data_IF_632938190198
#
_entry.id   IF_632938190198
#
_cell.length_a   1.000
_cell.length_b   1.000
_cell.length_c   1.000
_cell.angle_alpha   90.00
_cell.angle_beta   90.00
_cell.angle_gamma   90.00
#
_symmetry.space_group_name_H-M   'P 1'
#
loop_
_entity.id
_entity.type
_entity.pdbx_description
1 polymer ?
#
# COMPACT_ATOMS: atom_id res chain seq x y z
N UNK A 1 -15.27 -43.57 7.54
CA UNK A 1 -16.08 -42.62 6.97
C UNK A 1 -16.63 -41.88 7.81
N UNK A 2 -16.14 -40.59 8.17
CA UNK A 2 -16.82 -39.92 9.06
C UNK A 2 -18.18 -38.97 9.31
N UNK A 3 -18.85 -38.99 10.02
CA UNK A 3 -20.25 -38.18 10.14
C UNK A 3 -20.15 -37.04 9.21
N UNK A 4 -19.29 -36.58 7.99
CA UNK A 4 -19.45 -35.54 7.77
C UNK A 4 -18.77 -34.75 6.18
N UNK A 5 -18.32 -36.19 5.53
CA UNK A 5 -17.97 -36.21 4.35
C UNK A 5 -18.77 -35.23 3.32
N UNK A 6 -19.21 -34.22 2.46
CA UNK A 6 -19.48 -33.73 1.01
C UNK A 6 -18.56 -34.42 0.53
N UNK A 7 -19.25 -35.42 -0.79
CA UNK A 7 -18.37 -35.75 -1.84
C UNK A 7 -17.27 -34.77 -2.32
N UNK A 8 -16.37 -35.20 -2.82
CA UNK A 8 -15.13 -35.02 -3.45
C UNK A 8 -15.43 -33.68 -4.58
N UNK A 9 -15.33 -32.27 -4.86
CA UNK A 9 -15.42 -32.03 -6.27
C UNK A 9 -14.07 -32.19 -6.82
N UNK A 10 -14.26 -33.36 -8.25
CA UNK A 10 -13.48 -33.34 -9.23
C UNK A 10 -13.43 -32.15 -10.60
N UNK A 11 -12.21 -31.50 -10.71
CA UNK A 11 -12.60 -30.21 -11.58
C UNK A 11 -11.93 -31.03 -12.92
N UNK A 12 -12.81 -30.49 -14.04
CA UNK A 12 -11.76 -30.79 -14.78
C UNK A 12 -10.46 -30.06 -15.22
N UNK A 13 -9.48 -30.41 -16.27
CA UNK A 13 -8.32 -29.70 -16.27
C UNK A 13 -8.53 -28.30 -17.20
N UNK A 14 -8.37 -27.34 -16.68
CA UNK A 14 -8.44 -26.10 -16.90
C UNK A 14 -8.88 -25.88 -18.40
N UNK A 15 -7.40 -26.28 -19.49
CA UNK A 15 -7.30 -26.23 -20.55
C UNK A 15 -8.56 -27.17 -21.11
N UNK A 16 -9.42 -27.91 -20.90
CA UNK A 16 -10.59 -28.85 -21.26
C UNK A 16 -11.70 -28.01 -21.09
N UNK A 17 -11.84 -26.97 -19.97
CA UNK A 17 -12.86 -25.93 -20.22
C UNK A 17 -13.43 -25.31 -20.79
N UNK A 18 -14.82 -25.86 -21.26
CA UNK A 18 -15.53 -24.70 -22.56
C UNK A 18 -16.22 -23.30 -22.15
N UNK A 19 -15.42 -22.85 -22.65
CA UNK A 19 -15.95 -21.23 -22.15
C UNK A 19 -16.70 -20.38 -23.16
N UNK A 20 -17.24 -20.86 -24.26
CA UNK A 20 -18.38 -20.62 -25.17
C UNK A 20 -19.68 -20.64 -24.80
N UNK A 21 -20.59 -20.18 -25.79
CA UNK A 21 -21.87 -19.52 -25.20
C UNK A 21 -23.05 -21.06 -24.47
N UNK A 22 -22.24 -21.81 -25.03
CA UNK A 22 -23.28 -23.40 -24.86
C UNK A 22 -22.82 -23.92 -23.55
N UNK A 23 -21.45 -23.43 -22.65
CA UNK A 23 -21.15 -24.01 -21.70
C UNK A 23 -21.95 -24.28 -20.40
N UNK A 24 -21.84 -25.52 -19.28
CA UNK A 24 -22.55 -25.53 -18.46
C UNK A 24 -21.77 -24.98 -17.30
N UNK A 25 -20.63 -24.34 -17.60
CA UNK A 25 -20.01 -23.51 -16.25
C UNK A 25 -20.92 -22.50 -15.85
N UNK A 26 -21.00 -21.97 -14.53
CA UNK A 26 -21.62 -21.03 -14.11
C UNK A 26 -20.87 -19.92 -13.12
N UNK A 27 -21.21 -19.32 -12.64
CA UNK A 27 -20.69 -17.84 -12.03
C UNK A 27 -21.42 -18.68 -10.92
N UNK A 28 -20.04 -18.81 -9.84
CA UNK A 28 -20.51 -19.39 -8.60
C UNK A 28 -20.31 -17.63 -7.69
N UNK A 29 -21.37 -17.31 -7.22
CA UNK A 29 -21.67 -16.49 -6.71
C UNK A 29 -20.93 -16.26 -5.09
N UNK A 30 -19.92 -15.60 -4.59
CA UNK A 30 -19.71 -15.85 -3.19
C UNK A 30 -20.39 -15.03 -2.10
N UNK A 31 -21.38 -16.06 -1.26
CA UNK A 31 -21.96 -15.54 -0.15
C UNK A 31 -21.55 -16.14 0.74
N UNK A 32 -20.65 -15.44 1.66
CA UNK A 32 -19.56 -15.01 2.40
C UNK A 32 -20.35 -15.22 4.09
N UNK A 33 -20.36 -16.11 5.01
CA UNK A 33 -21.32 -16.42 6.06
C UNK A 33 -20.18 -16.01 7.15
N UNK A 34 -20.33 -14.73 8.05
CA UNK A 34 -19.15 -14.88 9.00
C UNK A 34 -20.28 -13.86 9.75
N UNK A 35 -20.05 -14.01 11.60
CA UNK A 35 -20.63 -13.73 12.39
C UNK A 35 -20.33 -11.97 12.67
N UNK A 36 -21.26 -10.81 12.28
CA UNK A 36 -20.52 -9.45 12.68
C UNK A 36 -20.66 -8.90 14.41
N UNK A 37 -19.37 -8.94 14.77
CA UNK A 37 -19.38 -8.66 16.24
C UNK A 37 -18.22 -7.66 16.56
N UNK A 38 -18.65 -7.13 17.58
CA UNK A 38 -17.48 -5.71 18.53
C UNK A 38 -17.25 -5.66 19.66
N UNK A 39 -16.85 -5.03 20.28
CA UNK A 39 -16.91 -4.90 21.76
C UNK A 39 -16.22 -6.22 22.36
N UNK A 40 -16.95 -6.25 23.56
CA UNK A 40 -16.77 -7.77 24.21
C UNK A 40 -17.26 -8.75 23.69
N UNK A 41 -18.30 -9.08 22.41
CA UNK A 41 -18.43 -10.10 21.99
C UNK A 41 -17.30 -10.94 20.79
N UNK A 42 -16.53 -9.47 20.32
CA UNK A 42 -15.67 -10.12 19.73
C UNK A 42 -14.42 -11.13 20.58
N UNK A 43 -14.14 -10.28 22.00
CA UNK A 43 -13.58 -11.02 22.60
C UNK A 43 -13.65 -12.46 22.95
N UNK A 44 -14.40 -12.65 23.30
CA UNK A 44 -15.06 -13.70 23.85
C UNK A 44 -15.50 -14.86 22.61
N UNK A 45 -15.55 -13.95 20.96
CA UNK A 45 -15.24 -14.78 20.01
C UNK A 45 -14.27 -15.52 19.54
N UNK A 46 -13.28 -14.66 19.88
CA UNK A 46 -11.84 -15.22 19.74
C UNK A 46 -11.07 -15.70 20.45
N UNK A 47 -11.79 -15.78 21.92
CA UNK A 47 -11.54 -16.68 23.24
C UNK A 47 -11.89 -18.05 22.30
N UNK A 48 -12.90 -18.18 22.02
CA UNK A 48 -13.68 -19.61 21.93
C UNK A 48 -12.60 -20.12 20.86
N UNK A 49 -12.27 -19.38 19.53
CA UNK A 49 -11.79 -19.85 18.73
C UNK A 49 -10.17 -19.98 18.69
N UNK A 50 -9.71 -19.82 20.14
CA UNK A 50 -8.43 -20.00 20.51
C UNK A 50 -8.82 -21.59 21.47
N UNK A 51 -9.65 -22.00 21.80
CA UNK A 51 -10.05 -23.03 22.24
C UNK A 51 -9.78 -24.46 21.49
N UNK A 52 -8.49 -25.32 21.97
CA UNK A 52 -8.30 -26.48 21.05
C UNK A 52 -9.04 -27.19 20.76
N UNK A 53 -9.91 -27.85 21.25
CA UNK A 53 -11.20 -28.26 20.26
C UNK A 53 -12.56 -27.33 20.42
N UNK A 54 -13.09 -26.63 20.60
CA UNK A 54 -13.68 -25.91 20.49
C UNK A 54 -14.18 -25.03 19.52
N UNK A 55 -12.57 -24.33 19.65
CA UNK A 55 -12.04 -23.45 17.98
C UNK A 55 -12.27 -24.26 16.93
N UNK A 56 -11.58 -25.55 16.65
CA UNK A 56 -11.57 -26.23 15.65
C UNK A 56 -12.62 -26.52 14.96
N UNK A 57 -13.81 -26.86 15.78
CA UNK A 57 -15.28 -27.61 15.55
C UNK A 57 -15.93 -26.03 14.93
N UNK A 58 -16.04 -25.06 15.40
CA UNK A 58 -16.16 -23.63 14.71
C UNK A 58 -15.63 -23.45 13.47
N UNK A 59 -14.16 -23.55 13.73
CA UNK A 59 -13.22 -23.30 12.13
C UNK A 59 -14.19 -24.53 11.44
N UNK A 60 -13.97 -25.56 11.48
CA UNK A 60 -14.54 -26.15 10.38
C UNK A 60 -16.01 -25.98 10.01
N UNK A 61 -17.16 -25.33 11.03
CA UNK A 61 -18.26 -24.94 10.51
C UNK A 61 -18.01 -24.15 9.47
N UNK A 62 -17.39 -22.72 9.55
CA UNK A 62 -16.85 -21.20 9.06
C UNK A 62 -16.80 -21.85 7.88
N UNK A 63 -15.25 -22.87 7.82
CA UNK A 63 -14.69 -23.24 6.47
C UNK A 63 -15.67 -23.64 5.61
N UNK A 64 -16.36 -24.65 6.00
CA UNK A 64 -17.52 -25.58 5.66
C UNK A 64 -18.84 -24.54 4.45
N UNK A 65 -19.31 -23.78 5.81
CA UNK A 65 -20.63 -22.95 5.45
C UNK A 65 -20.05 -21.84 3.80
N UNK A 66 -18.28 -21.27 4.18
CA UNK A 66 -18.05 -20.70 2.98
C UNK A 66 -17.58 -21.68 2.11
N UNK A 67 -17.86 -22.59 1.76
CA UNK A 67 -16.79 -23.75 0.65
C UNK A 67 -15.32 -23.84 0.40
N UNK A 68 -14.55 -23.45 1.52
CA UNK A 68 -13.69 -23.93 1.52
C UNK A 68 -13.34 -25.08 1.50
N UNK A 69 -14.33 -26.19 1.97
CA UNK A 69 -13.82 -27.69 2.40
C UNK A 69 -14.21 -28.32 0.86
N UNK A 70 -15.01 -28.06 0.29
CA UNK A 70 -15.81 -28.10 -0.81
C UNK A 70 -15.01 -28.27 -2.13
N UNK A 71 -14.21 -26.62 -1.87
CA UNK A 71 -13.77 -26.11 -3.36
C UNK A 71 -12.28 -26.49 -2.87
N UNK A 72 -11.42 -26.54 -1.69
CA UNK A 72 -9.74 -26.48 -1.46
C UNK A 72 -9.91 -27.92 -0.50
N UNK A 73 -10.33 -28.38 0.26
CA UNK A 73 -9.84 -29.37 0.97
C UNK A 73 -10.06 -30.20 0.29
N UNK A 74 -11.70 -30.97 0.02
CA UNK A 74 -12.12 -32.28 -0.78
C UNK A 74 -11.95 -31.92 -2.01
N UNK A 75 -11.41 -31.31 -2.56
CA UNK A 75 -11.17 -30.97 -3.70
C UNK A 75 -10.24 -31.78 -4.77
N UNK A 76 -10.58 -32.50 -5.99
CA UNK A 76 -9.52 -32.69 -6.92
C UNK A 76 -9.12 -31.92 -7.75
N UNK A 77 -7.44 -31.41 -7.77
CA UNK A 77 -6.85 -30.31 -8.73
C UNK A 77 -6.17 -30.72 -9.54
N UNK A 78 -6.56 -31.27 -10.80
CA UNK A 78 -5.25 -31.96 -11.60
C UNK A 78 -4.22 -31.47 -12.20
N UNK A 79 -4.27 -30.09 -12.14
CA UNK A 79 -3.04 -29.01 -12.40
C UNK A 79 -1.99 -29.18 -10.90
N UNK A 80 -0.93 -29.25 -11.56
CA UNK A 80 0.20 -29.11 -10.43
C UNK A 80 0.39 -27.64 -9.70
N UNK A 81 0.73 -27.89 -8.32
CA UNK A 81 0.76 -26.16 -8.13
C UNK A 81 1.62 -25.39 -8.49
N UNK A 82 0.95 -24.04 -8.84
CA UNK A 82 2.02 -22.90 -8.76
C UNK A 82 2.18 -22.13 -7.89
N UNK A 83 3.52 -22.18 -7.37
CA UNK A 83 4.24 -20.82 -6.00
C UNK A 83 3.83 -19.84 -6.01
N UNK A 84 4.58 -19.35 -7.58
CA UNK A 84 4.67 -18.21 -7.89
C UNK A 84 3.86 -18.09 -9.00
N UNK A 85 4.01 -16.35 -9.26
CA UNK A 85 3.40 -16.31 -10.78
C UNK A 85 4.49 -16.31 -11.84
N UNK A 86 3.79 -17.26 -12.39
CA UNK A 86 4.68 -17.33 -13.59
C UNK A 86 4.25 -17.06 -14.92
N UNK A 87 4.97 -16.31 -15.70
CA UNK A 87 4.36 -15.34 -16.88
C UNK A 87 5.50 -15.73 -18.07
N UNK A 88 4.95 -16.51 -19.22
CA UNK A 88 5.62 -16.91 -20.26
C UNK A 88 6.06 -15.71 -20.83
N UNK A 89 6.98 -14.92 -20.70
CA UNK A 89 7.60 -13.56 -21.60
C UNK A 89 7.19 -13.76 -22.99
N UNK A 90 7.19 -12.82 -24.08
CA UNK A 90 6.92 -12.33 -25.55
C UNK A 90 7.31 -11.32 -25.66
N UNK A 91 8.31 -10.55 -25.50
CA UNK A 91 8.44 -9.25 -26.26
C UNK A 91 7.11 -8.78 -27.26
N UNK A 92 6.24 -8.55 -26.70
CA UNK A 92 5.27 -7.69 -27.12
C UNK A 92 5.57 -6.26 -27.03
N UNK A 93 6.20 -5.58 -28.13
CA UNK A 93 6.61 -4.24 -28.06
C UNK A 93 5.33 -3.40 -28.53
N UNK A 94 5.16 -2.78 -26.61
CA UNK A 94 4.17 -1.93 -26.63
C UNK A 94 4.21 -0.58 -27.32
N UNK A 95 3.59 -0.19 -27.83
CA UNK A 95 2.93 1.43 -28.71
C UNK A 95 3.02 2.46 -27.62
N UNK A 96 3.61 3.41 -28.10
CA UNK A 96 3.73 4.58 -27.55
C UNK A 96 4.50 4.90 -26.16
N UNK A 97 5.64 4.10 -25.98
CA UNK A 97 6.31 3.83 -24.77
C UNK A 97 7.70 4.85 -24.83
N UNK A 98 7.86 5.11 -24.21
CA UNK A 98 9.53 5.29 -23.35
C UNK A 98 10.20 4.30 -22.93
N UNK A 99 10.64 3.61 -23.67
CA UNK A 99 12.04 2.38 -23.02
C UNK A 99 13.20 3.26 -22.30
N UNK A 100 13.03 3.42 -20.78
CA UNK A 100 13.80 3.40 -19.62
C UNK A 100 15.06 2.12 -19.73
N UNK A 101 16.27 2.77 -19.87
CA UNK A 101 17.35 2.06 -19.34
C UNK A 101 17.56 1.65 -17.94
N UNK A 102 17.92 0.31 -17.79
CA UNK A 102 17.47 -0.04 -16.24
C UNK A 102 19.12 0.15 -15.22
N UNK A 103 20.05 0.86 -15.98
CA UNK A 103 20.59 1.28 -15.41
C UNK A 103 20.96 2.60 -15.20
N UNK A 104 19.72 3.32 -15.40
CA UNK A 104 19.84 4.70 -14.69
C UNK A 104 19.74 4.90 -13.03
N UNK A 105 19.71 5.88 -12.52
CA UNK A 105 20.01 6.17 -11.22
C UNK A 105 18.39 6.95 -10.42
N UNK A 106 18.44 6.78 -9.58
CA UNK A 106 16.49 6.86 -9.22
C UNK A 106 16.24 8.43 -9.76
N UNK A 107 17.16 8.68 -9.73
CA UNK A 107 17.14 10.50 -9.89
C UNK A 107 16.81 10.65 -11.50
N UNK A 108 17.67 9.91 -11.98
CA UNK A 108 17.66 10.03 -13.98
C UNK A 108 16.01 9.79 -14.05
N UNK A 109 15.89 8.14 -13.65
CA UNK A 109 14.47 7.65 -14.50
C UNK A 109 13.19 8.69 -13.59
N UNK A 110 13.25 9.77 -12.58
CA UNK A 110 12.49 10.26 -12.14
C UNK A 110 12.33 11.58 -13.80
N UNK A 111 13.63 11.83 -13.79
CA UNK A 111 14.01 12.97 -14.92
C UNK A 111 13.22 12.31 -16.32
N UNK A 112 13.61 11.01 -16.78
CA UNK A 112 12.86 10.77 -18.05
C UNK A 112 11.59 10.56 -17.64
N UNK A 113 10.90 9.96 -16.28
CA UNK A 113 9.17 9.97 -16.24
C UNK A 113 8.85 11.83 -17.03
N UNK A 114 9.33 12.53 -16.01
CA UNK A 114 9.19 14.59 -16.05
C UNK A 114 8.66 14.53 -17.49
N UNK A 115 9.56 14.29 -18.23
CA UNK A 115 9.71 14.38 -19.51
C UNK A 115 8.98 13.67 -20.66
N UNK A 116 8.20 13.12 -20.14
CA UNK A 116 7.04 12.15 -20.65
C UNK A 116 5.54 12.65 -20.30
N UNK A 117 5.55 13.73 -19.45
CA UNK A 117 4.64 14.26 -18.75
C UNK A 117 4.18 15.70 -19.61
N UNK A 118 2.91 15.98 -20.29
CA UNK A 118 2.33 16.83 -20.88
C UNK A 118 3.07 17.91 -20.19
N UNK A 119 3.44 18.95 -21.22
CA UNK A 119 3.58 20.17 -21.08
C UNK A 119 2.48 21.04 -20.22
N UNK A 120 2.96 22.16 -19.72
CA UNK A 120 2.19 22.62 -18.41
C UNK A 120 1.09 23.41 -19.22
N UNK A 121 1.39 24.44 -20.54
CA UNK A 121 0.88 25.08 -21.22
C UNK A 121 -0.17 24.31 -22.05
N UNK A 122 -0.24 22.90 -22.31
CA UNK A 122 -1.26 22.08 -23.17
C UNK A 122 -2.33 22.51 -21.55
N UNK A 123 -1.58 22.23 -20.50
CA UNK A 123 -2.83 22.18 -19.45
C UNK A 123 -3.70 23.09 -19.02
N UNK A 124 -2.76 24.61 -19.43
CA UNK A 124 -3.47 25.52 -19.26
C UNK A 124 -4.16 25.89 -19.93
N UNK A 125 -3.61 25.95 -21.48
CA UNK A 125 -4.41 26.04 -22.31
C UNK A 125 -6.19 25.16 -22.34
N UNK A 126 -5.93 23.87 -21.65
CA UNK A 126 -7.07 22.98 -21.20
C UNK A 126 -8.02 23.41 -20.39
N UNK A 127 -7.39 24.51 -19.52
CA UNK A 127 -7.66 25.46 -18.11
C UNK A 127 -8.24 26.29 -18.53
N UNK A 128 -8.06 26.45 -19.67
CA UNK A 128 -9.00 28.33 -19.94
C UNK A 128 -10.37 28.46 -20.06
N UNK A 129 -11.27 27.55 -20.30
CA UNK A 129 -12.50 27.00 -19.18
C UNK A 129 -12.61 26.86 -17.72
N UNK A 130 -12.61 28.23 -17.11
CA UNK A 130 -12.51 27.85 -15.37
C UNK A 130 -13.39 27.13 -14.94
N UNK A 131 -12.17 26.06 -14.79
CA UNK A 131 -12.65 24.82 -13.85
C UNK A 131 -12.49 25.37 -12.56
N UNK A 132 -13.47 25.78 -12.19
CA UNK A 132 -13.82 26.47 -10.69
C UNK A 132 -14.18 25.18 -9.39
N UNK A 133 -13.30 24.26 -9.76
CA UNK A 133 -13.01 23.11 -8.85
C UNK A 133 -11.62 22.66 -8.09
N UNK A 134 -12.14 22.43 -6.85
CA UNK A 134 -10.86 22.15 -5.95
C UNK A 134 -10.42 20.81 -6.78
N UNK A 135 -8.92 21.38 -6.88
CA UNK A 135 -7.98 20.82 -7.30
C UNK A 135 -6.56 20.47 -6.06
N UNK A 136 -6.23 18.73 -6.33
CA UNK A 136 -5.57 18.79 -5.34
C UNK A 136 -3.71 19.29 -6.45
N UNK A 137 -2.95 19.52 -4.83
CA UNK A 137 -1.52 19.54 -5.56
C UNK A 137 -0.90 18.35 -6.16
N UNK A 138 -0.13 18.72 -7.31
CA UNK A 138 1.02 17.39 -7.97
C UNK A 138 2.42 17.91 -7.62
N UNK A 139 2.74 16.73 -7.49
CA UNK A 139 4.87 16.61 -7.17
C UNK A 139 5.32 17.92 -8.78
N UNK A 140 4.65 18.48 -9.28
CA UNK A 140 5.53 19.33 -9.81
C UNK A 140 4.99 20.70 -9.53
N UNK A 141 3.81 20.62 -8.61
CA UNK A 141 3.75 22.10 -8.58
C UNK A 141 4.60 22.45 -7.35
N UNK A 142 4.61 21.13 -6.74
CA UNK A 142 5.47 21.65 -5.53
C UNK A 142 7.48 21.72 -5.66
N UNK A 143 7.44 21.13 -7.10
CA UNK A 143 8.78 21.47 -7.50
C UNK A 143 9.17 22.58 -7.90
N UNK A 144 8.39 23.29 -8.87
CA UNK A 144 8.15 24.43 -9.35
C UNK A 144 8.30 25.66 -8.14
N UNK A 145 7.53 25.19 -7.05
CA UNK A 145 7.04 26.45 -6.18
C UNK A 145 8.66 26.50 -5.15
N UNK A 146 9.03 25.06 -5.20
CA UNK A 146 10.63 24.80 -4.50
C UNK A 146 11.75 25.89 -5.25
N UNK A 147 11.59 25.24 -6.51
CA UNK A 147 12.19 26.26 -7.50
C UNK A 147 12.30 27.77 -8.15
N UNK A 148 11.27 28.04 -7.93
CA UNK A 148 10.75 29.77 -8.03
C UNK A 148 11.47 30.56 -6.84
N UNK A 149 11.34 29.55 -5.37
CA UNK A 149 11.47 30.27 -4.34
C UNK A 149 10.02 30.78 -3.70
N UNK A 150 8.80 30.78 -4.52
CA UNK A 150 7.28 30.88 -3.71
C UNK A 150 7.21 30.64 -2.63
N UNK A 151 7.90 28.73 -2.07
CA UNK A 151 8.08 28.09 -1.17
C UNK A 151 9.06 27.77 -1.02
N UNK A 152 9.23 26.63 0.18
CA UNK A 152 10.40 25.97 0.40
C UNK A 152 10.28 24.73 1.29
N UNK A 153 10.95 23.58 1.45
CA UNK A 153 10.51 22.01 1.70
C UNK A 153 10.06 22.76 3.12
N UNK A 154 11.00 23.36 3.57
CA UNK A 154 10.96 23.90 5.37
C UNK A 154 9.51 24.48 5.35
N UNK A 155 8.79 25.41 4.58
CA UNK A 155 7.63 25.76 5.05
C UNK A 155 6.55 25.18 4.62
N UNK A 156 6.86 23.76 4.07
CA UNK A 156 5.61 22.53 3.45
C UNK A 156 5.72 21.88 4.95
N UNK A 157 6.85 21.06 5.30
CA UNK A 157 7.22 20.41 6.44
C UNK A 157 6.77 20.91 7.87
N UNK A 158 7.16 22.35 7.92
CA UNK A 158 6.16 22.66 9.08
C UNK A 158 4.75 22.80 9.10
N UNK A 159 4.38 22.75 7.95
CA UNK A 159 2.41 22.95 7.89
C UNK A 159 2.12 21.39 8.10
N UNK A 160 2.93 20.87 7.62
CA UNK A 160 2.56 19.18 7.22
C UNK A 160 2.29 18.28 8.53
N UNK A 161 3.79 18.90 9.80
CA UNK A 161 4.15 18.63 11.19
C UNK A 161 2.93 19.35 11.90
N UNK A 162 2.16 20.46 11.68
CA UNK A 162 1.12 20.92 12.09
C UNK A 162 -0.44 20.35 12.38
N UNK A 163 -0.61 20.01 10.93
CA UNK A 163 -1.86 19.31 10.88
C UNK A 163 -1.39 17.48 10.65
N UNK A 164 -0.22 16.94 11.28
CA UNK A 164 0.12 16.09 11.61
C UNK A 164 -0.27 15.45 13.28
N UNK A 165 0.12 16.48 14.10
CA UNK A 165 0.11 17.27 15.36
C UNK A 165 -1.53 17.10 15.47
N UNK A 166 -2.33 17.94 14.61
CA UNK A 166 -3.43 18.29 14.73
C UNK A 166 -4.27 16.57 14.39
N UNK A 167 -4.03 16.04 13.89
CA UNK A 167 -5.21 15.02 13.09
C UNK A 167 -4.68 13.84 14.66
N UNK A 168 -3.90 13.65 15.39
CA UNK A 168 -3.73 13.04 16.55
C UNK A 168 -4.05 13.83 17.81
N UNK A 169 -4.58 14.81 18.00
CA UNK A 169 -5.19 15.54 19.03
C UNK A 169 -6.89 15.12 19.35
N UNK A 170 -7.21 15.48 20.37
CA UNK A 170 -8.32 14.81 21.13
C UNK A 170 -9.61 14.70 19.86
N UNK A 171 -9.28 16.24 19.66
CA UNK A 171 -10.82 16.36 18.62
C UNK A 171 -11.36 15.92 17.53
N UNK A 172 -9.76 15.07 16.83
CA UNK A 172 -10.25 13.98 16.08
C UNK A 172 -9.70 12.69 15.74
N UNK A 173 -8.92 12.46 16.10
CA UNK A 173 -8.22 11.05 16.84
C UNK A 173 -8.01 9.99 15.71
N UNK A 174 -7.57 10.49 14.90
CA UNK A 174 -7.29 9.81 13.82
C UNK A 174 -6.03 9.18 13.75
N UNK A 175 -4.96 9.53 14.28
CA UNK A 175 -3.79 8.94 13.97
C UNK A 175 -2.74 8.79 12.38
N UNK A 176 -2.98 9.63 11.84
CA UNK A 176 -2.50 9.30 10.24
C UNK A 176 -1.00 8.49 10.14
N UNK A 177 -0.26 8.86 10.98
CA UNK A 177 1.55 8.58 11.29
C UNK A 177 1.37 8.00 12.98
N UNK A 178 1.77 7.08 12.95
CA UNK A 178 2.20 6.31 14.05
C UNK A 178 3.96 6.49 14.87
N UNK A 179 4.68 6.77 13.96
CA UNK A 179 5.60 7.41 14.30
C UNK A 179 6.00 8.32 13.14
N UNK A 180 6.19 9.81 13.87
CA UNK A 180 6.39 11.01 12.81
C UNK A 180 7.62 11.63 13.53
N UNK A 181 9.10 11.97 13.31
CA UNK A 181 9.93 12.33 14.03
C UNK A 181 9.86 13.73 13.64
N UNK A 182 9.28 15.11 14.24
CA UNK A 182 9.24 16.43 13.63
C UNK A 182 10.69 16.59 13.55
N UNK A 183 11.85 16.37 14.28
CA UNK A 183 13.55 16.68 14.01
C UNK A 183 14.18 16.50 12.73
N UNK A 184 13.51 14.88 12.38
CA UNK A 184 14.06 14.51 11.33
C UNK A 184 13.46 14.95 9.81
N UNK A 185 12.09 14.63 10.25
CA UNK A 185 11.31 15.37 8.98
C UNK A 185 11.91 16.92 8.78
N UNK A 186 12.47 17.78 9.85
CA UNK A 186 12.72 19.22 9.73
C UNK A 186 14.20 19.39 9.02
N UNK A 187 14.95 17.99 9.61
CA UNK A 187 16.04 17.97 9.08
C UNK A 187 16.75 17.77 7.21
N UNK A 188 15.56 17.05 6.89
CA UNK A 188 15.30 16.56 4.93
C UNK A 188 15.00 17.06 4.75
N UNK A 189 14.11 17.78 4.91
CA UNK A 189 13.23 19.41 4.52
C UNK A 189 14.36 20.46 4.28
N UNK A 190 14.95 20.96 5.33
CA UNK A 190 15.97 22.07 5.38
C UNK A 190 17.60 21.07 4.40
N UNK A 191 17.66 20.11 4.36
CA UNK A 191 18.75 19.17 3.19
C UNK A 191 18.04 19.60 2.05
N UNK A 192 16.68 19.64 2.16
CA UNK A 192 16.21 19.99 0.67
C UNK A 192 16.21 21.53 0.04
N UNK A 193 16.18 22.13 1.28
CA UNK A 193 15.96 23.66 0.63
C UNK A 193 17.34 24.07 0.70
N UNK A 194 18.36 23.32 1.05
CA UNK A 194 19.87 23.92 0.97
C UNK A 194 20.63 23.37 -0.91
N UNK A 195 19.57 22.72 -1.16
CA UNK A 195 19.84 22.23 -2.51
C UNK A 195 19.05 22.84 -3.40
N UNK A 196 17.83 23.28 -2.97
CA UNK A 196 16.66 24.44 -4.26
C UNK A 196 17.71 25.37 -4.02
N UNK A 197 17.89 26.65 -3.15
CA UNK A 197 19.31 27.65 -2.74
C UNK A 197 20.58 27.56 -4.15
N UNK A 198 20.71 26.67 -3.92
CA UNK A 198 21.65 26.03 -4.61
C UNK A 198 21.64 26.08 -6.34
N UNK A 199 20.07 25.77 -7.07
CA UNK A 199 20.10 25.05 -8.36
C UNK A 199 20.22 23.49 -8.17
N UNK A 200 20.63 23.22 -7.19
CA UNK A 200 21.20 21.78 -6.87
C UNK A 200 19.99 20.39 -6.26
N UNK A 201 18.62 20.42 -6.87
CA UNK A 201 17.93 19.84 -6.75
C UNK A 201 17.77 18.49 -7.17
N UNK A 202 18.05 17.10 -6.68
CA UNK A 202 18.30 15.72 -7.15
C UNK A 202 17.45 15.10 -7.92
N UNK A 203 16.06 15.55 -7.90
CA UNK A 203 14.81 15.01 -8.70
C UNK A 203 13.65 16.14 -8.67
N UNK A 204 12.59 15.78 -9.38
CA UNK A 204 11.51 16.56 -9.17
C UNK A 204 10.69 16.22 -8.17
N UNK A 205 11.27 14.86 -7.19
CA UNK A 205 10.87 14.34 -5.97
C UNK A 205 11.61 15.44 -5.01
N UNK A 206 12.36 15.79 -4.84
CA UNK A 206 13.33 16.79 -3.66
C UNK A 206 12.35 17.71 -3.11
N UNK A 207 12.23 17.28 -1.79
CA UNK A 207 11.97 17.96 -0.51
C UNK A 207 9.99 17.39 -0.83
N UNK A 208 9.92 17.02 -1.58
CA UNK A 208 8.28 15.91 -1.20
C UNK A 208 8.14 15.38 -0.58
N UNK A 209 6.76 15.40 0.44
CA UNK A 209 6.86 14.72 1.56
C UNK A 209 5.91 13.08 1.23
N UNK A 210 6.56 12.26 1.24
CA UNK A 210 5.89 10.59 1.28
C UNK A 210 5.71 10.19 2.58
N UNK A 211 4.65 9.31 2.74
CA UNK A 211 4.15 8.44 4.04
C UNK A 211 5.35 7.46 3.71
N UNK A 212 5.52 6.46 4.55
CA UNK A 212 6.12 5.22 4.43
C UNK A 212 5.10 4.27 5.40
N UNK A 213 4.07 3.31 4.77
CA UNK A 213 3.72 2.25 5.54
C UNK A 213 4.10 1.50 5.93
N UNK A 214 4.04 1.23 7.88
CA UNK A 214 4.88 0.58 8.28
C UNK A 214 5.31 -0.54 8.79
N UNK A 215 4.50 -1.54 7.98
CA UNK A 215 5.31 -2.39 7.19
C UNK A 215 6.39 -2.61 6.74
N UNK A 216 6.90 -1.63 5.89
CA UNK A 216 8.03 -1.09 5.66
C UNK A 216 9.15 -0.75 6.14
N UNK A 217 10.51 -0.48 5.95
CA UNK A 217 11.16 -0.48 6.50
C UNK A 217 12.03 1.06 6.30
N UNK A 218 12.12 1.66 7.17
CA UNK A 218 12.28 3.49 6.97
C UNK A 218 13.09 3.99 8.05
N UNK A 219 14.72 4.16 7.95
CA UNK A 219 15.44 4.81 9.15
C UNK A 219 15.29 6.28 9.17
N UNK A 220 15.22 6.83 10.69
CA UNK A 220 15.53 6.38 11.99
C UNK A 220 14.30 5.02 12.43
N UNK A 221 13.06 5.22 11.93
CA UNK A 221 11.71 4.92 12.43
C UNK A 221 11.94 3.56 12.70
N UNK A 222 11.17 2.83 13.77
CA UNK A 222 11.19 1.58 13.91
C UNK A 222 9.93 1.22 12.66
N UNK A 223 10.12 -0.45 12.75
CA UNK A 223 8.79 -1.01 11.96
C UNK A 223 8.06 -1.83 12.27
N UNK A 224 6.81 -1.59 13.08
CA UNK A 224 5.76 -2.08 13.76
C UNK A 224 4.94 -3.31 13.48
N UNK A 225 4.72 -2.97 11.98
CA UNK A 225 3.42 -3.30 11.42
C UNK A 225 1.84 -3.20 11.84
N UNK A 226 1.73 -1.97 12.60
CA UNK A 226 0.68 -1.25 13.33
C UNK A 226 0.40 -2.69 14.68
N UNK A 227 1.66 -3.08 15.18
CA UNK A 227 1.69 -3.62 16.24
C UNK A 227 2.12 -2.77 17.48
N UNK A 228 2.34 -3.35 18.55
CA UNK A 228 3.17 -3.00 19.52
C UNK A 228 4.10 -3.76 20.08
N UNK A 229 4.44 -4.76 19.34
CA UNK A 229 5.69 -5.29 19.87
C UNK A 229 6.66 -6.04 19.27
N UNK A 230 6.11 -5.51 17.86
CA UNK A 230 7.25 -5.68 16.54
C UNK A 230 8.61 -5.14 16.28
N UNK A 231 8.24 -4.03 17.14
CA UNK A 231 9.69 -3.62 17.22
C UNK A 231 10.71 -4.32 18.27
N UNK A 232 10.31 -4.80 18.89
CA UNK A 232 11.37 -5.53 20.12
C UNK A 232 11.51 -6.49 19.45
N UNK A 233 11.29 -7.23 18.48
CA UNK A 233 11.72 -8.59 17.74
C UNK A 233 12.29 -8.15 16.90
N UNK A 234 12.24 -6.77 16.56
CA UNK A 234 12.96 -7.00 14.94
C UNK A 234 13.11 -5.79 14.65
N UNK A 235 14.60 -5.17 14.83
CA UNK A 235 15.11 -3.74 14.40
C UNK A 235 15.22 -3.14 12.80
N UNK A 236 14.80 -2.44 12.91
CA UNK A 236 14.75 -1.55 11.35
C UNK A 236 16.12 -0.73 11.51
N UNK A 237 17.04 -1.34 10.79
CA UNK A 237 18.37 -1.66 10.35
C UNK A 237 18.91 -0.54 8.87
N UNK A 238 18.16 -0.46 8.19
CA UNK A 238 18.13 -0.28 6.54
C UNK A 238 16.85 0.23 6.13
N UNK A 239 16.82 0.86 5.31
CA UNK A 239 15.65 1.56 4.31
C UNK A 239 15.06 0.44 3.35
N UNK A 240 14.06 -0.02 3.33
CA UNK A 240 13.62 -0.91 2.55
C UNK A 240 14.04 -0.69 0.98
N UNK A 241 14.18 -1.41 -0.16
CA UNK A 241 14.46 -0.98 -1.08
C UNK A 241 13.71 0.40 -1.88
N UNK A 242 12.59 0.63 -1.94
CA UNK A 242 11.56 1.12 -2.23
C UNK A 242 11.98 2.81 -1.57
N UNK A 243 12.18 2.48 -0.70
CA UNK A 243 12.29 3.93 0.44
C UNK A 243 13.92 4.42 0.16
N UNK A 244 14.65 3.66 -0.02
CA UNK A 244 16.38 4.27 -0.22
C UNK A 244 16.37 4.77 -1.82
N UNK A 245 15.24 4.50 -2.68
CA UNK A 245 15.14 4.90 -3.91
C UNK A 245 14.88 6.36 -4.11
N UNK A 246 13.52 6.18 -3.21
CA UNK A 246 12.90 7.49 -2.93
C UNK A 246 13.98 8.32 -2.25
N UNK A 247 14.72 8.15 -1.04
CA UNK A 247 15.50 8.91 -0.94
C UNK A 247 16.53 9.51 -1.49
N UNK A 248 16.91 8.57 -2.13
CA UNK A 248 17.80 8.79 -3.14
C UNK A 248 17.29 10.07 -4.06
N UNK A 249 16.22 10.08 -4.45
CA UNK A 249 15.51 10.79 -5.26
C UNK A 249 15.65 12.46 -4.51
N UNK A 250 15.46 12.60 -2.97
CA UNK A 250 15.71 13.76 -2.29
C UNK A 250 14.08 13.82 -1.62
N UNK A 251 13.27 12.91 -1.99
CA UNK A 251 12.19 13.18 -1.31
C UNK A 251 12.57 12.92 0.91
N UNK A 252 11.11 14.11 1.35
CA UNK A 252 11.50 13.69 2.57
C UNK A 252 10.50 12.74 2.84
N UNK A 253 11.02 12.10 3.77
CA UNK A 253 10.45 10.64 4.03
C UNK A 253 9.46 10.91 5.86
N UNK A 254 8.42 11.32 5.77
CA UNK A 254 7.79 12.05 6.29
C UNK A 254 7.35 11.14 7.69
N UNK A 255 8.06 10.16 7.95
CA UNK A 255 6.97 8.99 9.26
C UNK A 255 6.46 7.62 8.79
N UNK A 256 5.83 6.90 9.29
CA UNK A 256 5.42 5.78 9.51
C UNK A 256 3.72 5.83 9.54
N UNK A 257 3.20 5.34 8.29
CA UNK A 257 1.52 5.78 8.50
C UNK A 257 0.70 4.42 9.12
N UNK A 258 0.06 4.83 9.52
CA UNK A 258 -1.01 3.86 10.12
C UNK A 258 -1.55 2.62 9.41
N UNK A 259 -1.86 1.72 9.83
CA UNK A 259 -2.24 0.65 8.88
C UNK A 259 -3.36 -0.27 10.05
N UNK A 260 -4.22 -1.10 8.91
CA UNK A 260 -4.10 -2.27 9.64
C UNK A 260 -3.44 -3.53 10.45
N UNK A 261 -3.32 -3.78 11.59
CA UNK A 261 -2.31 -4.03 12.05
C UNK A 261 -2.28 -5.85 10.99
N UNK A 262 -0.54 -5.76 11.29
CA UNK A 262 0.08 -6.93 10.14
C UNK A 262 -0.58 -6.70 8.51
N UNK A 263 -1.61 -5.54 8.11
CA UNK A 263 -2.03 -5.84 6.91
C UNK A 263 -3.40 -7.00 6.82
N UNK A 264 -3.66 -7.77 8.20
CA UNK A 264 -4.53 -8.67 8.15
C UNK A 264 -6.55 -8.07 8.08
N UNK A 265 -6.57 -7.22 7.38
CA UNK A 265 -7.85 -6.62 6.96
C UNK A 265 -8.01 -5.48 6.00
N UNK A 266 -9.11 -5.15 5.76
CA UNK A 266 -9.41 -4.26 4.85
C UNK A 266 -10.01 -2.79 4.76
N UNK A 267 -10.29 -2.49 5.96
CA UNK A 267 -10.88 -1.51 6.63
C UNK A 267 -10.21 -0.47 7.31
N UNK A 268 -8.82 -0.65 7.68
CA UNK A 268 -7.76 0.05 8.00
C UNK A 268 -7.76 0.21 9.61
N UNK A 269 -9.09 -0.46 10.57
CA UNK A 269 -9.33 -0.34 12.41
C UNK A 269 -8.11 -1.02 12.55
N UNK A 270 -7.09 -0.16 13.61
CA UNK A 270 -6.19 -0.69 14.34
C UNK A 270 -6.41 -0.34 15.79
N UNK A 271 -6.30 -0.98 16.80
CA UNK A 271 -6.76 -0.76 18.29
C UNK A 271 -5.89 -0.46 19.00
N UNK A 272 -4.76 -0.22 18.46
CA UNK A 272 -3.68 -0.22 19.06
C UNK A 272 -2.98 1.37 19.40
N UNK A 273 -3.90 2.36 18.07
CA UNK A 273 -3.16 3.60 17.39
C UNK A 273 -4.47 4.12 17.30
#
# INVERSE_FOLDING_TARGET
>A
MGLFSSPAKVYKPAADVDLGPGSDEFYISPNVKAPRVAGLLVKIFVWILEMPIVGQIVLYILKKDNLINKLVSDADIPEPPLFTATHSWEDIPEQNVRLIKPDLSAAERVQEAAGCLPARLEATLAAGAASSGLKRWTIRDFADAYSSGETTPVQVATRFLAAVKESSGPDLNMAFFISCDPEDVMRQAEESTRRYQRGAALSALDGVLVAVKDEMDCVPYPTTGGTRWLAAARRCEADAACVAQLRACGAVLAGKANMHELGAGTSGINPQH
#
